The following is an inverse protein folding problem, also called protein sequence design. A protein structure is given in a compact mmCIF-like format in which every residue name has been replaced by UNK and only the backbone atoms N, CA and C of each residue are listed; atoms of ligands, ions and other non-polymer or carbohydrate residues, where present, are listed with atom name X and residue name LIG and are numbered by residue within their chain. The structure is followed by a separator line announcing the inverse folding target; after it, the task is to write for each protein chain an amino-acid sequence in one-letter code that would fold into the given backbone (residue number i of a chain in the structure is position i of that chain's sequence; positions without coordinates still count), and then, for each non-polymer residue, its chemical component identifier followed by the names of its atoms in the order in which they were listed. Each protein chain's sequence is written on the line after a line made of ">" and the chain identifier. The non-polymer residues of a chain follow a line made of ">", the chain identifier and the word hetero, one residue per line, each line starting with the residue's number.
data_IF_149991992648
#
_entry.id   IF_149991992648
#
_cell.length_a   1.000
_cell.length_b   1.000
_cell.length_c   1.000
_cell.angle_alpha   90.00
_cell.angle_beta   90.00
_cell.angle_gamma   90.00
#
_symmetry.space_group_name_H-M   'P 1'
#
loop_
_entity.id
_entity.type
_entity.pdbx_description
1 polymer ?
#
# COMPACT_ATOMS: atom_id res chain seq x y z
N UNK A 1 -5.44 1.30 22.58
CA UNK A 1 -4.46 2.47 22.32
C UNK A 1 -4.69 3.33 21.80
N UNK A 2 -4.48 4.87 22.10
CA UNK A 2 -5.62 5.39 21.52
C UNK A 2 -3.80 6.61 20.67
N UNK A 3 -4.46 7.29 19.73
CA UNK A 3 -3.71 8.44 19.22
C UNK A 3 -4.08 9.45 20.01
N UNK A 4 -2.71 10.77 20.47
CA UNK A 4 -3.07 11.77 21.00
C UNK A 4 -2.98 12.52 20.09
N UNK A 5 -1.70 12.52 19.10
CA UNK A 5 -1.63 13.72 17.81
C UNK A 5 -0.84 12.96 16.95
N UNK A 6 -1.54 13.76 15.70
CA UNK A 6 -1.46 13.60 14.54
C UNK A 6 -0.47 14.27 13.70
N UNK A 7 1.01 13.99 13.21
CA UNK A 7 2.00 15.31 12.89
C UNK A 7 2.29 14.90 11.15
N UNK A 8 1.67 15.54 10.04
CA UNK A 8 1.97 15.08 8.28
C UNK A 8 2.95 15.82 8.19
N UNK A 9 3.56 15.53 7.39
CA UNK A 9 4.72 16.17 6.88
C UNK A 9 4.67 17.49 6.11
N UNK A 10 5.28 18.46 6.50
CA UNK A 10 4.81 20.01 6.46
C UNK A 10 5.00 19.66 4.88
N UNK A 11 6.13 18.92 4.16
CA UNK A 11 6.09 18.86 2.53
C UNK A 11 4.92 18.06 1.59
N UNK A 12 4.28 17.30 2.52
CA UNK A 12 3.11 16.29 2.10
C UNK A 12 2.18 16.96 1.19
N UNK A 13 1.81 17.09 -0.01
CA UNK A 13 0.71 17.08 -0.76
C UNK A 13 -0.10 16.27 -1.33
N UNK A 14 -1.54 16.65 -0.64
CA UNK A 14 -2.53 15.73 -1.04
C UNK A 14 -2.77 15.60 -2.81
N UNK A 15 -2.72 16.85 -3.39
CA UNK A 15 -3.36 16.97 -4.47
C UNK A 15 -1.43 16.42 -5.94
N UNK A 16 -0.30 16.24 -5.34
CA UNK A 16 0.59 15.35 -5.56
C UNK A 16 1.65 14.46 -4.64
N UNK A 17 0.57 13.25 -4.77
CA UNK A 17 0.82 12.63 -3.52
C UNK A 17 2.07 11.59 -4.04
N UNK A 18 3.10 12.47 -4.21
CA UNK A 18 4.79 11.84 -4.67
C UNK A 18 5.70 12.67 -3.36
N UNK A 19 6.59 11.82 -2.67
CA UNK A 19 7.17 12.18 -2.00
C UNK A 19 6.90 12.87 -0.82
N UNK A 20 7.86 13.02 0.82
CA UNK A 20 7.68 13.21 1.92
C UNK A 20 5.74 12.45 2.60
N UNK A 21 5.60 10.89 1.88
CA UNK A 21 4.56 10.18 1.95
C UNK A 21 5.03 9.81 3.69
N UNK A 22 4.91 10.23 4.78
CA UNK A 22 5.66 10.37 5.72
C UNK A 22 4.82 10.93 6.99
N UNK A 23 4.00 10.26 8.23
CA UNK A 23 3.37 10.64 9.22
C UNK A 23 3.28 10.02 10.19
N UNK A 24 3.88 10.83 11.39
CA UNK A 24 3.68 10.03 13.11
C UNK A 24 2.98 10.37 13.58
N UNK A 25 2.59 9.49 14.28
CA UNK A 25 1.48 9.03 15.36
C UNK A 25 2.25 9.21 16.69
N UNK A 26 1.74 10.01 17.51
CA UNK A 26 1.84 10.21 18.55
C UNK A 26 0.80 9.27 19.71
N UNK A 27 1.25 8.61 20.65
CA UNK A 27 0.13 7.65 21.37
C UNK A 27 0.05 8.47 22.38
N UNK A 28 -1.28 8.26 23.15
CA UNK A 28 -1.69 8.77 24.31
C UNK A 28 -1.01 8.35 25.35
N UNK A 29 -0.77 7.21 25.59
CA UNK A 29 0.48 6.25 26.51
C UNK A 29 1.40 5.54 25.90
N UNK A 30 2.39 5.82 26.66
CA UNK A 30 3.62 4.63 26.47
C UNK A 30 3.08 3.35 25.71
N UNK A 31 4.47 2.84 25.11
CA UNK A 31 4.06 1.24 25.20
C UNK A 31 5.01 0.87 26.31
N UNK A 32 4.44 -0.41 27.11
CA UNK A 32 5.42 -0.51 27.84
C UNK A 32 6.50 -1.86 26.74
N UNK A 33 7.62 -2.15 26.61
CA UNK A 33 8.29 -2.72 26.11
C UNK A 33 8.46 -4.14 26.30
N UNK A 34 8.73 -5.14 25.30
CA UNK A 34 8.25 -6.78 25.83
C UNK A 34 9.15 -7.34 24.71
N UNK A 35 9.37 -8.41 24.86
CA UNK A 35 10.13 -9.36 23.69
C UNK A 35 9.57 -9.35 22.13
N UNK A 36 8.15 -8.85 22.28
CA UNK A 36 6.96 -9.10 21.19
C UNK A 36 7.06 -7.19 20.63
N UNK A 37 7.48 -6.35 21.70
CA UNK A 37 6.97 -4.88 21.13
C UNK A 37 8.27 -4.10 21.60
N UNK A 38 9.03 -3.71 20.28
CA UNK A 38 10.50 -3.04 20.33
C UNK A 38 10.32 -2.02 19.89
N UNK A 39 11.01 -0.92 19.77
CA UNK A 39 11.46 0.51 18.40
C UNK A 39 12.24 0.16 17.19
N UNK A 40 11.87 -0.19 16.25
CA UNK A 40 12.61 0.31 15.04
C UNK A 40 13.60 1.15 15.10
N UNK A 41 14.94 0.97 14.84
CA UNK A 41 16.06 1.75 14.76
C UNK A 41 15.23 3.10 13.01
N UNK A 42 15.60 4.18 13.27
CA UNK A 42 15.98 5.37 12.70
C UNK A 42 17.48 5.03 11.65
N UNK A 43 17.02 4.77 10.49
CA UNK A 43 18.38 5.67 9.62
C UNK A 43 19.14 7.12 10.41
N UNK A 44 20.41 6.65 9.84
CA UNK A 44 21.13 8.03 9.93
C UNK A 44 20.80 9.53 8.72
N UNK A 45 21.08 10.10 8.97
CA UNK A 45 20.33 11.31 7.58
C UNK A 45 20.66 11.15 6.40
N UNK A 46 22.11 11.06 6.51
CA UNK A 46 22.88 10.67 5.15
C UNK A 46 23.37 8.70 4.84
N UNK A 47 22.15 8.07 5.44
CA UNK A 47 22.71 6.52 5.09
C UNK A 47 22.01 6.39 3.68
N UNK A 48 22.83 5.94 2.78
CA UNK A 48 22.16 5.43 1.34
C UNK A 48 22.40 3.88 1.22
N UNK A 49 20.98 3.51 1.01
CA UNK A 49 21.12 1.97 0.81
C UNK A 49 21.58 1.62 -0.75
N UNK A 50 22.55 1.79 -1.03
CA UNK A 50 22.81 0.97 -2.41
C UNK A 50 21.93 -0.21 -2.93
N UNK A 51 21.47 0.24 -4.53
CA UNK A 51 20.86 -1.11 -5.44
C UNK A 51 21.69 -2.02 -4.76
N UNK A 52 20.50 -3.30 -4.72
CA UNK A 52 20.74 -4.99 -4.35
C UNK A 52 21.32 -5.15 -2.70
N UNK A 53 20.92 -3.99 -1.70
CA UNK A 53 20.88 -4.28 -0.97
C UNK A 53 19.84 -4.46 -0.58
N UNK A 54 19.84 -6.18 0.60
CA UNK A 54 18.65 -6.97 0.93
C UNK A 54 18.03 -6.09 1.43
N UNK A 55 16.87 -6.39 1.77
CA UNK A 55 15.96 -5.49 3.10
C UNK A 55 14.71 -6.25 3.53
N UNK A 56 13.82 -6.56 4.25
CA UNK A 56 12.45 -7.27 4.81
C UNK A 56 11.20 -6.47 4.81
N UNK A 57 10.56 -7.19 3.98
CA UNK A 57 9.27 -6.22 4.44
C UNK A 57 8.28 -7.24 4.75
N UNK A 58 6.99 -7.09 5.28
CA UNK A 58 6.36 -7.74 6.36
C UNK A 58 5.09 -6.66 6.11
N UNK A 59 3.65 -7.86 6.53
CA UNK A 59 2.42 -7.60 6.49
C UNK A 59 1.45 -8.39 6.56
N UNK A 60 0.10 -8.18 6.80
CA UNK A 60 -0.45 -9.16 6.65
C UNK A 60 -1.97 -8.86 5.38
N UNK A 61 -1.70 -8.50 4.30
CA UNK A 61 -2.01 -7.73 3.12
C UNK A 61 -2.43 -9.34 2.18
N UNK A 62 -2.69 -9.20 1.14
CA UNK A 62 -2.90 -10.43 -0.21
C UNK A 62 -1.26 -11.33 -0.29
N UNK A 63 -1.40 -12.41 0.24
CA UNK A 63 -0.22 -13.29 -0.20
C UNK A 63 -0.12 -13.75 -1.67
N UNK A 64 -1.07 -13.25 -2.41
CA UNK A 64 -0.75 -13.16 -4.14
C UNK A 64 -2.43 -12.12 -4.65
N UNK A 65 -2.07 -11.92 -5.88
CA UNK A 65 -2.69 -10.95 -6.05
C UNK A 65 -4.88 -11.12 -6.08
N UNK A 66 -4.86 -12.73 -5.72
CA UNK A 66 -6.53 -12.98 -6.14
C UNK A 66 -6.37 -13.54 -4.61
N UNK A 67 -5.24 -14.11 -3.52
CA UNK A 67 -5.17 -14.71 -2.25
C UNK A 67 -5.38 -14.05 -1.12
N UNK A 68 -6.71 -14.01 -0.50
CA UNK A 68 -6.37 -13.13 0.89
C UNK A 68 -5.63 -14.40 1.93
N UNK A 69 -5.23 -13.67 2.82
CA UNK A 69 -4.60 -14.28 4.00
C UNK A 69 -5.14 -14.67 4.58
N UNK A 70 -5.04 -16.36 5.00
CA UNK A 70 -5.66 -16.94 5.73
C UNK A 70 -5.76 -17.28 7.05
N UNK A 71 -6.66 -17.35 8.04
CA UNK A 71 -6.67 -17.33 9.27
C UNK A 71 -5.73 -18.04 9.79
N UNK A 72 -5.21 -18.19 11.16
CA UNK A 72 -5.34 -16.99 11.95
C UNK A 72 -4.12 -15.54 11.24
N UNK A 73 -4.45 -15.35 10.20
CA UNK A 73 -3.53 -13.92 9.57
C UNK A 73 -2.31 -14.22 10.52
N UNK A 74 -1.21 -14.99 10.27
CA UNK A 74 -0.14 -15.06 10.36
C UNK A 74 0.85 -13.83 10.06
N UNK A 75 1.26 -13.00 10.28
CA UNK A 75 1.81 -11.86 9.56
C UNK A 75 2.76 -12.45 8.84
N UNK A 76 2.91 -11.81 7.30
CA UNK A 76 4.13 -12.65 6.31
C UNK A 76 5.40 -11.82 6.39
N UNK A 77 6.21 -12.35 5.77
CA UNK A 77 7.86 -11.73 5.78
C UNK A 77 8.05 -11.91 4.18
N UNK A 78 8.81 -11.33 3.96
CA UNK A 78 9.51 -11.66 2.12
C UNK A 78 11.14 -10.76 2.24
N UNK A 79 12.27 -11.51 1.92
CA UNK A 79 13.05 -10.70 1.49
C UNK A 79 12.87 -10.17 0.33
N UNK A 80 13.52 -8.98 -0.18
CA UNK A 80 13.45 -8.35 -1.49
C UNK A 80 14.98 -7.27 -1.71
N UNK A 81 15.25 -6.86 -2.73
CA UNK A 81 16.22 -6.27 -2.81
C UNK A 81 16.01 -4.62 -2.79
N UNK A 82 17.02 -3.82 -2.80
CA UNK A 82 16.75 -2.49 -3.36
C UNK A 82 16.81 -2.06 -5.00
N UNK A 83 16.02 -1.32 -5.35
CA UNK A 83 16.03 -1.55 -6.96
C UNK A 83 16.76 0.07 -7.61
N UNK A 84 17.49 0.32 -8.35
CA UNK A 84 17.31 1.41 -8.51
C UNK A 84 17.02 2.34 -9.16
N UNK A 85 16.73 3.47 -8.99
CA UNK A 85 15.33 5.04 -8.69
C UNK A 85 15.59 4.68 -10.71
N UNK A 86 16.04 5.06 -11.06
CA UNK A 86 16.32 4.66 -12.97
C UNK A 86 15.90 3.75 -13.45
N UNK A 87 16.37 2.51 -13.01
CA UNK A 87 15.49 0.88 -13.29
C UNK A 87 13.85 1.45 -12.65
N UNK A 88 13.86 1.69 -11.60
CA UNK A 88 12.38 1.57 -11.40
C UNK A 88 11.10 2.42 -12.12
N UNK A 89 11.60 3.71 -12.31
CA UNK A 89 11.97 5.25 -12.87
C UNK A 89 10.89 4.28 -14.38
N UNK A 90 11.68 3.68 -14.91
CA UNK A 90 11.50 2.63 -16.32
C UNK A 90 9.97 2.01 -16.49
N UNK A 91 9.60 1.45 -15.14
CA UNK A 91 8.45 0.59 -15.46
C UNK A 91 7.37 1.69 -15.41
N UNK A 92 7.69 2.71 -14.93
CA UNK A 92 5.96 3.90 -15.22
C UNK A 92 6.02 4.98 -16.70
N UNK A 93 7.17 5.03 -16.91
CA UNK A 93 7.27 5.28 -18.85
C UNK A 93 6.01 4.93 -19.25
N UNK A 94 5.80 5.21 -20.43
CA UNK A 94 4.24 5.44 -21.59
C UNK A 94 4.93 4.46 -22.16
N UNK A 95 4.75 3.10 -22.54
CA UNK A 95 4.98 1.85 -23.07
C UNK A 95 5.07 2.15 -24.93
N UNK A 96 3.87 3.22 -24.76
CA UNK A 96 3.32 2.89 -26.52
C UNK A 96 3.00 4.78 -26.85
N UNK A 97 3.32 5.27 -28.14
CA UNK A 97 3.16 6.67 -28.77
C UNK A 97 1.67 6.58 -28.52
N UNK A 98 0.36 7.87 -28.16
CA UNK A 98 -0.04 8.30 -27.23
C UNK A 98 -1.35 7.80 -26.53
N UNK A 99 -0.34 7.03 -25.64
CA UNK A 99 -0.42 6.81 -24.17
C UNK A 99 -0.20 7.97 -23.32
N UNK A 100 -1.32 8.42 -22.66
CA UNK A 100 -1.17 9.90 -21.58
C UNK A 100 -0.03 9.28 -21.08
N UNK A 101 1.21 10.08 -20.89
CA UNK A 101 2.29 10.09 -19.72
C UNK A 101 1.57 10.08 -18.45
N UNK A 102 1.86 8.80 -17.77
CA UNK A 102 1.72 9.25 -16.44
C UNK A 102 3.45 9.94 -16.22
N UNK A 103 3.00 10.91 -17.03
CA UNK A 103 4.04 12.23 -16.58
C UNK A 103 4.66 12.61 -15.29
N UNK A 104 3.58 12.99 -14.36
CA UNK A 104 3.79 13.19 -13.51
C UNK A 104 3.81 12.27 -11.86
N UNK A 105 4.60 10.39 -12.47
CA UNK A 105 5.19 10.01 -11.71
C UNK A 105 6.78 10.07 -12.00
N UNK A 106 7.34 10.96 -11.19
CA UNK A 106 8.72 10.93 -10.80
C UNK A 106 9.07 9.92 -9.81
N UNK A 107 9.92 9.75 -9.40
CA UNK A 107 10.99 9.00 -8.34
C UNK A 107 11.50 9.83 -8.04
N UNK A 108 11.23 10.07 -6.72
CA UNK A 108 11.72 11.06 -6.11
C UNK A 108 13.19 10.23 -4.79
N UNK A 109 14.23 11.55 -4.57
CA UNK A 109 15.22 10.80 -4.05
C UNK A 109 14.57 10.45 -2.66
N UNK A 110 13.61 11.31 -2.00
CA UNK A 110 13.22 10.64 -0.76
C UNK A 110 12.36 9.56 -0.41
N UNK A 111 12.60 8.70 -2.09
CA UNK A 111 12.14 7.45 -2.02
C UNK A 111 12.70 6.42 -2.49
N UNK A 112 12.56 4.96 -1.93
CA UNK A 112 13.26 3.75 -2.73
C UNK A 112 12.12 2.93 -2.77
N UNK A 113 13.03 2.14 -4.16
CA UNK A 113 12.10 1.01 -4.66
C UNK A 113 12.81 -0.72 -4.25
N UNK A 114 12.03 -0.93 -3.20
CA UNK A 114 12.24 -2.44 -2.74
C UNK A 114 11.69 -3.98 -4.00
N UNK A 115 12.17 -4.53 -4.34
CA UNK A 115 11.24 -5.59 -4.94
C UNK A 115 12.32 -6.83 -5.16
N UNK A 116 11.67 -7.92 -5.63
CA UNK A 116 12.33 -8.97 -6.16
C UNK A 116 11.38 -9.42 -7.67
N UNK A 117 12.02 -8.77 -8.92
CA UNK A 117 11.68 -9.05 -9.79
C UNK A 117 11.80 -10.73 -10.34
N UNK A 118 12.42 -11.22 -9.68
CA UNK A 118 12.47 -12.90 -10.21
C UNK A 118 11.62 -13.38 -9.38
N UNK A 119 11.08 -13.61 -7.99
CA UNK A 119 10.42 -14.08 -7.36
C UNK A 119 8.86 -13.31 -7.33
N UNK A 120 8.64 -12.40 -7.82
CA UNK A 120 7.49 -11.40 -7.63
C UNK A 120 7.46 -11.04 -5.98
N UNK A 121 8.09 -11.55 -5.33
CA UNK A 121 7.89 -10.70 -4.13
C UNK A 121 7.54 -9.23 -4.34
N UNK A 122 6.47 -8.42 -3.27
CA UNK A 122 6.59 -7.38 -3.14
C UNK A 122 5.05 -6.78 -2.18
N UNK A 123 4.87 -6.03 -2.36
CA UNK A 123 4.21 -4.95 -0.83
C UNK A 123 2.76 -5.41 -1.24
N UNK A 124 2.04 -6.31 -1.61
CA UNK A 124 0.49 -6.17 -1.79
C UNK A 124 -0.69 -5.22 -1.50
N UNK A 125 -1.28 -4.67 -1.57
CA UNK A 125 -2.81 -3.88 -1.34
C UNK A 125 -3.62 -4.78 -1.00
N UNK A 126 -4.02 -4.56 0.41
CA UNK A 126 -5.37 -4.76 0.82
C UNK A 126 -6.24 -4.91 0.59
N UNK A 127 -6.91 -5.58 -0.58
CA UNK A 127 -7.92 -4.99 -1.61
C UNK A 127 -9.13 -4.81 -0.19
N UNK A 128 -9.80 -3.38 0.52
CA UNK A 128 -10.88 -3.05 1.39
C UNK A 128 -11.84 -3.87 0.46
N UNK A 129 -12.58 -4.83 1.26
CA UNK A 129 -13.79 -5.69 1.20
C UNK A 129 -14.82 -4.59 1.07
N UNK A 130 -15.28 -3.80 0.36
CA UNK A 130 -16.56 -3.24 -0.02
C UNK A 130 -17.57 -4.76 0.50
N UNK A 131 -18.14 -4.64 1.67
CA UNK A 131 -19.03 -5.86 1.29
C UNK A 131 -19.92 -5.46 -0.06
N UNK A 132 -20.63 -6.55 -0.65
CA UNK A 132 -21.04 -6.85 -1.89
C UNK A 132 -22.58 -6.54 -1.03
N UNK A 133 -22.93 -5.34 -1.58
CA UNK A 133 -24.29 -4.49 -1.39
C UNK A 133 -25.16 -5.38 -2.48
N UNK A 134 -25.18 -6.99 -2.14
CA UNK A 134 -26.21 -7.44 -2.94
C UNK A 134 -26.92 -6.55 -3.07
N UNK A 135 -27.35 -5.66 -4.84
CA UNK A 135 -27.96 -5.16 -5.02
C UNK A 135 -29.81 -6.14 -5.25
N UNK A 136 -29.92 -6.10 -4.26
CA UNK A 136 -31.21 -7.00 -4.30
C UNK A 136 -32.51 -6.47 -4.77
N UNK A 137 -32.31 -6.24 -6.67
CA UNK A 137 -33.60 -6.17 -7.21
C UNK A 137 -34.61 -7.32 -6.32
N UNK A 138 -35.58 -6.17 -6.41
CA UNK A 138 -37.03 -6.85 -6.23
C UNK A 138 -37.71 -7.05 -7.48
N UNK A 139 -37.63 -8.92 -7.44
CA UNK A 139 -38.38 -9.38 -8.55
C UNK A 139 -39.67 -8.90 -8.65
N UNK A 140 -40.19 -8.20 -10.13
CA UNK A 140 -41.66 -8.27 -10.43
C UNK A 140 -42.34 -9.22 -9.86
N UNK A 141 -43.62 -9.57 -9.27
CA UNK A 141 -44.22 -10.28 -9.31
C UNK A 141 -45.14 -10.70 -10.60
N UNK A 142 -45.52 -11.32 -11.32
CA UNK A 142 -46.38 -11.87 -12.25
C UNK A 142 -47.55 -12.06 -12.05
N UNK A 143 -48.62 -10.92 -12.87
CA UNK A 143 -50.19 -11.11 -12.90
C UNK A 143 -50.96 -11.19 -11.84
N UNK A 144 -52.12 -10.61 -12.36
CA UNK A 144 -52.84 -10.38 -13.46
C UNK A 144 -54.90 -9.39 -12.99
N UNK A 145 -55.59 -9.10 -13.09
CA UNK A 145 -56.19 -8.22 -13.90
C UNK A 145 -57.21 -7.55 -13.62
N UNK A 146 -57.31 -6.30 -13.49
CA UNK A 146 -58.91 -5.37 -13.82
C UNK A 146 -58.77 -4.30 -14.55
N UNK A 147 -60.04 -4.27 -15.59
CA UNK A 147 -60.73 -3.00 -16.16
C UNK A 147 -61.88 -2.16 -15.15
N UNK A 148 -61.39 -1.11 -15.67
CA UNK A 148 -62.24 -0.02 -15.57
C UNK A 148 -61.91 1.29 -15.81
N UNK A 149 -62.85 1.53 -16.55
CA UNK A 149 -63.44 2.85 -17.47
C UNK A 149 -62.06 3.97 -17.89
#
# INVERSE_FOLDING_TARGET
>A
MTVNKIMVHTDYNKLQCMGSDITLLQLHRHVEFSSHILPACLPEPTMWLAPDSCCWISGWGMVTEDVFLPEPFQLQEAEVSVMDNSVCGSFFQPQYPGQPSSSDYTIHEDMLCPGDLITGKAICRCRELRPREEVYHPTETPGVPSSAR
#
